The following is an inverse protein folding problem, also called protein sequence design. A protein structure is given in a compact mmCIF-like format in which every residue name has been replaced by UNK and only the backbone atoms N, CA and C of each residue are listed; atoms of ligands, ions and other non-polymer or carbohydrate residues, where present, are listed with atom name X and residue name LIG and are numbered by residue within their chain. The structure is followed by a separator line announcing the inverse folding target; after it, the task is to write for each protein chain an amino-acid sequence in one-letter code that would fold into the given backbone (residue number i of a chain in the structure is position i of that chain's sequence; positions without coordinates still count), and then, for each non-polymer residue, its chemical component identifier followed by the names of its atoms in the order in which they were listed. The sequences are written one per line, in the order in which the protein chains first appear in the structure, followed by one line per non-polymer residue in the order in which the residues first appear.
data_IF_029738080806
#
_entry.id   IF_029738080806
#
_cell.length_a   1.000
_cell.length_b   1.000
_cell.length_c   1.000
_cell.angle_alpha   90.00
_cell.angle_beta   90.00
_cell.angle_gamma   90.00
#
_symmetry.space_group_name_H-M   'P 1'
#
loop_
_entity.id
_entity.type
_entity.pdbx_description
1 polymer ?
#
# COMPACT_ATOMS: atom_id res chain seq x y z
N UNK A 1 36.58 32.41 -18.76
CA UNK A 1 37.59 31.25 -19.08
C UNK A 1 37.52 30.21 -18.92
N UNK A 2 36.44 29.17 -18.97
CA UNK A 2 35.94 28.32 -18.28
C UNK A 2 35.62 26.93 -19.00
N UNK A 3 36.37 26.11 -19.30
CA UNK A 3 36.04 24.78 -20.05
C UNK A 3 36.80 23.91 -19.31
N UNK A 4 35.87 22.81 -18.44
CA UNK A 4 35.64 21.52 -18.26
C UNK A 4 35.39 20.65 -18.96
N UNK A 5 36.00 19.83 -19.87
CA UNK A 5 35.64 18.78 -20.66
C UNK A 5 35.27 17.96 -19.60
N UNK A 6 34.07 17.22 -19.47
CA UNK A 6 33.71 15.78 -18.58
C UNK A 6 34.04 14.78 -19.55
N UNK A 7 35.00 13.87 -19.87
CA UNK A 7 35.38 13.08 -21.07
C UNK A 7 34.53 11.81 -20.58
N UNK A 8 33.51 11.30 -21.77
CA UNK A 8 32.84 10.14 -21.39
C UNK A 8 33.26 8.41 -21.25
N UNK A 9 33.19 8.27 -20.42
CA UNK A 9 34.49 6.16 -20.57
C UNK A 9 32.49 5.67 -20.45
N UNK A 10 32.72 5.33 -22.09
CA UNK A 10 31.78 3.96 -22.66
C UNK A 10 32.16 3.03 -21.87
N UNK A 11 31.59 2.25 -21.03
CA UNK A 11 32.22 0.58 -20.54
C UNK A 11 31.42 0.09 -21.96
N UNK A 12 32.06 -1.02 -22.80
CA UNK A 12 31.23 -1.88 -23.65
C UNK A 12 30.74 -2.62 -22.77
N UNK A 13 29.87 -3.85 -23.32
CA UNK A 13 29.36 -5.27 -22.72
C UNK A 13 29.49 -5.57 -24.34
N UNK A 14 30.31 -6.40 -24.13
CA UNK A 14 30.84 -7.46 -25.48
C UNK A 14 30.46 -8.87 -25.01
N UNK A 15 30.22 -9.44 -25.89
CA UNK A 15 29.40 -10.74 -26.17
C UNK A 15 29.48 -11.89 -25.29
N UNK A 16 28.46 -13.03 -25.55
CA UNK A 16 28.73 -14.32 -24.32
C UNK A 16 26.95 -14.72 -24.57
N UNK A 17 26.51 -15.73 -25.72
CA UNK A 17 25.76 -16.44 -26.16
C UNK A 17 26.15 -17.53 -26.72
N UNK A 18 25.73 -18.98 -26.32
CA UNK A 18 24.96 -19.77 -25.56
C UNK A 18 25.54 -20.90 -25.84
N UNK A 19 25.67 -21.70 -24.04
CA UNK A 19 26.43 -22.72 -24.43
C UNK A 19 25.35 -23.71 -24.44
N UNK A 20 24.55 -24.18 -25.47
CA UNK A 20 23.70 -25.76 -26.24
C UNK A 20 24.70 -26.76 -25.52
N UNK A 21 23.53 -27.10 -24.31
CA UNK A 21 24.09 -28.65 -24.12
C UNK A 21 22.58 -29.12 -24.46
N UNK A 22 22.42 -29.93 -25.35
CA UNK A 22 21.01 -30.60 -26.25
C UNK A 22 21.68 -32.17 -25.90
N UNK A 23 20.11 -33.33 -25.49
CA UNK A 23 19.63 -34.30 -26.17
C UNK A 23 19.80 -35.03 -24.54
N UNK A 24 19.48 -35.39 -23.98
CA UNK A 24 18.03 -36.36 -24.13
C UNK A 24 17.18 -37.18 -23.04
N UNK A 25 15.89 -37.05 -23.26
CA UNK A 25 15.18 -38.21 -23.00
C UNK A 25 14.91 -38.66 -21.07
N UNK A 26 14.09 -37.78 -20.83
CA UNK A 26 12.72 -38.53 -20.33
C UNK A 26 11.42 -37.87 -20.27
N UNK A 27 10.11 -38.70 -20.92
CA UNK A 27 9.01 -38.11 -20.98
C UNK A 27 8.36 -37.88 -19.47
N UNK A 28 7.56 -36.77 -19.52
CA UNK A 28 6.75 -37.06 -18.58
C UNK A 28 5.82 -36.13 -19.17
N UNK A 29 4.54 -36.32 -19.21
CA UNK A 29 3.25 -35.80 -19.81
C UNK A 29 2.60 -34.62 -19.28
N UNK A 30 2.48 -33.46 -19.06
CA UNK A 30 2.29 -32.43 -18.63
C UNK A 30 0.80 -32.39 -18.67
N UNK A 31 0.43 -33.07 -17.63
CA UNK A 31 -1.38 -32.96 -17.63
C UNK A 31 -1.38 -31.67 -17.44
N UNK A 32 -2.83 -31.02 -17.92
CA UNK A 32 -3.36 -29.72 -17.46
C UNK A 32 -4.08 -29.86 -16.59
N UNK A 33 -3.64 -30.47 -15.07
CA UNK A 33 -4.23 -30.15 -14.31
C UNK A 33 -3.89 -29.07 -13.48
N UNK A 34 -4.49 -27.34 -13.73
CA UNK A 34 -5.74 -27.52 -12.82
C UNK A 34 -5.95 -27.69 -11.27
N UNK A 35 -4.63 -27.31 -10.61
CA UNK A 35 -4.56 -27.86 -9.13
C UNK A 35 -4.63 -26.40 -8.33
N UNK A 36 -5.35 -25.78 -8.14
CA UNK A 36 -5.33 -24.98 -6.59
C UNK A 36 -4.82 -25.49 -5.59
N UNK A 37 -3.47 -25.33 -5.09
CA UNK A 37 -2.76 -26.48 -4.21
C UNK A 37 -2.64 -25.32 -3.06
N UNK A 38 -3.62 -25.09 -2.77
CA UNK A 38 -3.64 -24.84 -1.30
C UNK A 38 -2.48 -25.79 -0.15
N UNK A 39 -1.16 -25.63 -0.67
CA UNK A 39 -0.39 -26.50 0.53
C UNK A 39 0.34 -25.72 1.29
N UNK A 40 0.21 -25.34 2.36
CA UNK A 40 0.41 -24.79 3.55
C UNK A 40 2.03 -25.11 3.62
N UNK A 41 3.10 -24.41 3.25
CA UNK A 41 4.31 -24.05 3.70
C UNK A 41 4.58 -23.37 5.08
N UNK A 42 4.69 -24.38 5.84
CA UNK A 42 4.88 -23.65 7.06
C UNK A 42 6.85 -23.56 6.51
N UNK A 43 6.69 -22.40 6.32
CA UNK A 43 8.23 -22.04 6.54
C UNK A 43 8.98 -21.15 7.46
N UNK A 44 9.25 -21.88 8.89
CA UNK A 44 9.47 -21.62 10.40
C UNK A 44 10.77 -20.34 9.80
N UNK A 45 9.98 -19.12 9.74
CA UNK A 45 10.51 -18.30 10.19
C UNK A 45 10.37 -16.48 8.70
N UNK A 46 9.28 -17.07 8.03
CA UNK A 46 8.99 -16.02 7.08
C UNK A 46 7.68 -16.50 6.97
N UNK A 47 6.76 -14.72 6.52
CA UNK A 47 5.25 -14.98 6.02
C UNK A 47 4.56 -15.47 6.77
N UNK A 48 4.56 -15.97 8.43
CA UNK A 48 3.51 -17.17 8.39
C UNK A 48 1.86 -16.98 8.47
N UNK A 49 1.50 -16.05 7.98
CA UNK A 49 0.34 -15.43 8.03
C UNK A 49 -0.20 -14.48 6.48
N UNK A 50 -0.15 -14.59 5.58
CA UNK A 50 -0.48 -13.59 4.60
C UNK A 50 -1.98 -12.90 4.54
N UNK A 51 -3.41 -14.55 5.05
CA UNK A 51 -4.76 -13.82 5.39
C UNK A 51 -4.73 -12.85 6.28
N UNK A 52 -4.17 -12.16 7.22
CA UNK A 52 -4.54 -11.94 8.62
C UNK A 52 -3.06 -10.58 9.00
N UNK A 53 -2.24 -11.10 8.79
CA UNK A 53 -1.03 -10.11 9.51
C UNK A 53 -0.76 -9.17 8.27
N UNK A 54 -0.98 -7.96 9.33
CA UNK A 54 -0.98 -6.72 8.19
C UNK A 54 0.57 -6.27 7.85
N UNK A 55 1.54 -7.32 8.34
CA UNK A 55 2.52 -7.17 7.89
C UNK A 55 3.18 -7.63 6.77
N UNK A 56 2.07 -8.65 6.34
CA UNK A 56 2.52 -9.90 4.99
C UNK A 56 1.36 -10.45 4.48
N UNK A 57 0.66 -9.06 3.93
CA UNK A 57 -0.47 -9.21 3.76
C UNK A 57 -0.90 -9.70 2.51
N UNK A 58 -1.30 -10.50 1.80
CA UNK A 58 -1.78 -11.31 0.71
C UNK A 58 -0.33 -12.17 -0.26
N UNK A 59 1.24 -11.56 0.46
CA UNK A 59 2.53 -11.90 0.40
C UNK A 59 3.66 -11.47 1.30
N UNK A 60 4.27 -11.85 1.44
CA UNK A 60 5.85 -11.59 1.26
C UNK A 60 6.23 -10.40 2.14
N UNK A 61 6.20 -9.98 3.02
CA UNK A 61 6.77 -8.50 3.19
C UNK A 61 5.55 -7.47 2.97
N UNK A 62 4.10 -7.59 2.51
CA UNK A 62 3.71 -6.48 2.14
C UNK A 62 2.99 -6.02 3.22
N UNK A 63 3.22 -4.68 3.78
CA UNK A 63 3.18 -4.22 4.82
C UNK A 63 1.11 -2.80 4.16
N UNK A 64 0.11 -3.09 5.19
CA UNK A 64 -0.71 -2.49 4.99
C UNK A 64 -1.17 -0.98 5.58
N UNK A 65 -1.48 -0.28 4.37
CA UNK A 65 -1.19 1.12 5.22
C UNK A 65 -2.09 1.54 6.69
N UNK A 66 -3.34 0.37 6.20
CA UNK A 66 -4.64 0.57 7.15
C UNK A 66 -3.92 0.22 8.45
N UNK A 67 -3.20 -0.96 8.08
CA UNK A 67 -2.71 -1.80 9.28
C UNK A 67 -3.56 -3.11 9.55
N UNK A 68 -4.70 -3.49 9.10
CA UNK A 68 -5.28 -3.85 8.62
C UNK A 68 -5.56 -5.39 7.15
N UNK A 69 -5.61 -6.44 7.70
CA UNK A 69 -5.40 -7.66 6.51
C UNK A 69 -6.67 -8.48 7.25
N UNK A 70 -7.23 -8.80 5.99
CA UNK A 70 -8.83 -9.69 5.53
C UNK A 70 -8.43 -10.33 4.41
N UNK A 71 -8.95 -11.48 4.71
CA UNK A 71 -9.04 -12.67 3.24
C UNK A 71 -7.14 -12.24 2.53
N UNK A 72 -6.29 -11.82 3.10
CA UNK A 72 -5.21 -11.54 2.40
C UNK A 72 -5.33 -10.66 1.64
N UNK A 73 -6.06 -9.18 1.63
CA UNK A 73 -6.29 -8.22 1.29
C UNK A 73 -6.04 -6.68 2.04
N UNK A 74 -5.26 -5.74 1.96
CA UNK A 74 -5.33 -4.95 2.52
C UNK A 74 -6.62 -3.88 2.79
N UNK A 75 -7.43 -3.92 3.67
CA UNK A 75 -8.73 -3.38 3.96
C UNK A 75 -8.54 -2.01 4.49
N UNK A 76 -9.32 -1.03 3.69
CA UNK A 76 -9.44 0.37 4.33
C UNK A 76 -9.53 0.63 5.30
N UNK A 77 -8.91 1.69 6.33
CA UNK A 77 -9.21 2.14 7.36
C UNK A 77 -8.70 3.66 7.68
N UNK A 78 -9.37 4.08 8.60
CA UNK A 78 -9.30 5.94 8.65
C UNK A 78 -7.37 5.91 9.48
N UNK A 79 -6.46 6.06 8.84
CA UNK A 79 -5.09 6.55 9.08
C UNK A 79 -4.78 7.75 9.48
N UNK A 80 -3.75 7.83 9.96
CA UNK A 80 -2.60 8.84 10.57
C UNK A 80 -3.13 9.86 11.28
N UNK A 81 -3.05 11.39 11.71
CA UNK A 81 -3.82 12.23 12.08
C UNK A 81 -2.80 13.27 11.35
N UNK A 82 -3.56 13.95 10.57
CA UNK A 82 -3.40 15.51 9.90
C UNK A 82 -3.90 16.68 10.13
N UNK A 83 -2.79 17.84 10.43
CA UNK A 83 -3.78 18.89 10.21
C UNK A 83 -4.23 19.41 9.16
N UNK A 84 -5.00 20.12 8.99
CA UNK A 84 -5.64 20.44 8.17
C UNK A 84 -5.78 21.54 7.30
N UNK A 85 -4.63 22.64 7.71
CA UNK A 85 -4.61 24.09 7.75
C UNK A 85 -4.44 24.84 6.89
N UNK A 86 -4.05 24.10 5.85
CA UNK A 86 -3.52 24.65 4.25
C UNK A 86 -3.80 24.28 3.19
N UNK A 87 -5.17 23.13 2.81
CA UNK A 87 -6.09 22.47 1.94
C UNK A 87 -4.93 21.05 1.99
N UNK A 88 -4.94 19.64 2.64
CA UNK A 88 -4.30 18.74 2.24
C UNK A 88 -6.26 17.67 2.12
N UNK A 89 -5.70 17.27 0.63
CA UNK A 89 -6.55 16.23 0.07
C UNK A 89 -6.67 14.82 0.76
N UNK A 90 -7.69 13.84 0.57
CA UNK A 90 -7.21 12.48 1.51
C UNK A 90 -6.16 11.90 0.52
N UNK A 91 -6.07 11.98 -0.95
CA UNK A 91 -5.12 11.76 -1.97
C UNK A 91 -3.91 11.97 -1.71
N UNK A 92 -3.45 13.43 -1.06
CA UNK A 92 -2.31 13.92 -0.67
C UNK A 92 -1.92 12.88 0.88
N UNK A 93 -2.76 13.16 1.67
CA UNK A 93 -2.36 12.26 2.75
C UNK A 93 -2.28 10.84 3.17
N UNK A 94 -2.84 10.17 2.46
CA UNK A 94 -2.49 8.60 1.62
C UNK A 94 -1.41 8.42 0.99
N UNK A 95 -1.41 9.55 -0.18
CA UNK A 95 0.12 9.20 -0.63
C UNK A 95 1.40 9.15 0.00
N UNK A 96 1.16 10.29 0.79
CA UNK A 96 2.25 10.32 2.10
C UNK A 96 2.73 9.27 2.83
N UNK A 97 1.95 8.74 2.87
CA UNK A 97 2.33 7.69 3.87
C UNK A 97 2.44 5.93 3.09
N UNK A 98 2.28 6.66 1.47
CA UNK A 98 2.90 5.55 0.42
C UNK A 98 1.29 4.12 0.53
N UNK A 99 0.00 5.08 0.72
CA UNK A 99 -1.45 4.29 0.40
C UNK A 99 -2.39 5.07 -0.47
N UNK A 100 -3.06 4.37 -0.45
CA UNK A 100 -4.14 5.26 -1.63
C UNK A 100 -5.56 5.57 -0.95
N UNK A 101 -5.94 6.93 -1.13
CA UNK A 101 -7.30 6.81 -1.03
C UNK A 101 -8.54 6.10 -1.28
N UNK A 102 -9.33 5.42 -0.49
CA UNK A 102 -10.75 4.69 -0.81
C UNK A 102 -11.68 5.37 -0.35
N UNK A 103 -12.54 6.11 -1.51
CA UNK A 103 -13.90 6.81 -1.32
C UNK A 103 -15.02 6.05 -0.47
N UNK A 104 -15.23 6.42 0.39
CA UNK A 104 -16.94 5.66 1.00
C UNK A 104 -16.50 4.60 1.80
N UNK A 105 -14.93 4.14 1.83
CA UNK A 105 -14.94 2.52 2.34
C UNK A 105 -14.62 2.45 4.05
N UNK A 106 -14.58 3.35 4.67
CA UNK A 106 -14.09 3.49 5.87
C UNK A 106 -15.37 3.00 6.72
N UNK A 107 -15.44 2.40 7.96
CA UNK A 107 -16.71 2.70 8.81
C UNK A 107 -17.91 2.19 8.26
N UNK A 108 -19.15 3.17 8.34
CA UNK A 108 -20.07 3.02 7.52
C UNK A 108 -20.27 3.86 6.08
N UNK A 109 -18.76 3.58 5.57
CA UNK A 109 -18.72 4.25 4.02
C UNK A 109 -18.17 5.49 4.15
N UNK A 110 -17.70 6.23 5.10
CA UNK A 110 -17.09 7.40 5.06
C UNK A 110 -15.35 7.89 4.51
N UNK A 111 -15.04 8.88 4.04
CA UNK A 111 -14.41 9.07 3.25
C UNK A 111 -12.48 9.82 4.18
N UNK A 112 -13.45 10.45 5.53
CA UNK A 112 -12.78 11.46 6.50
C UNK A 112 -13.50 11.35 7.69
N UNK A 113 -12.73 11.12 8.51
CA UNK A 113 -12.85 11.40 10.20
C UNK A 113 -12.84 12.52 10.81
N UNK A 114 -13.14 13.78 10.94
CA UNK A 114 -12.87 14.65 11.63
C UNK A 114 -12.33 14.96 13.25
N UNK A 115 -12.11 15.76 13.26
CA UNK A 115 -11.50 15.31 14.45
C UNK A 115 -11.37 17.07 15.51
N UNK A 116 -11.65 17.57 16.69
CA UNK A 116 -11.24 18.81 17.58
C UNK A 116 -10.08 19.20 17.92
N UNK A 117 -9.58 17.90 18.12
CA UNK A 117 -7.35 18.42 18.84
C UNK A 117 -7.11 16.47 17.89
N UNK A 118 -5.39 17.04 18.12
CA UNK A 118 -4.59 16.15 18.28
C UNK A 118 -4.95 14.91 18.56
N UNK A 119 -5.04 14.91 19.98
CA UNK A 119 -5.05 13.92 21.02
C UNK A 119 -6.55 13.24 20.70
N UNK A 120 -7.50 13.52 19.85
CA UNK A 120 -8.95 12.62 19.77
C UNK A 120 -8.47 12.54 18.38
N UNK A 121 -7.83 12.87 17.53
CA UNK A 121 -7.54 12.37 16.51
C UNK A 121 -6.95 10.55 17.06
N UNK A 122 -5.32 11.07 17.77
CA UNK A 122 -4.67 9.76 17.89
C UNK A 122 -5.70 8.28 18.29
N UNK A 123 -6.50 8.95 19.75
CA UNK A 123 -6.81 8.12 20.33
C UNK A 123 -8.13 7.64 19.20
N UNK A 124 -8.50 8.21 18.53
CA UNK A 124 -9.50 7.49 17.76
C UNK A 124 -11.05 7.96 18.43
N UNK A 125 -10.70 8.85 19.52
CA UNK A 125 -12.18 9.57 20.42
C UNK A 125 -12.69 11.08 19.99
N UNK A 126 -13.85 10.82 20.50
CA UNK A 126 -14.79 12.54 20.12
C UNK A 126 -14.16 13.04 19.02
N UNK A 127 -14.83 12.42 17.91
CA UNK A 127 -14.64 12.76 16.47
C UNK A 127 -15.77 13.80 15.91
N UNK A 128 -15.29 14.79 15.30
CA UNK A 128 -16.29 16.21 15.10
C UNK A 128 -17.23 16.05 14.51
N UNK A 129 -17.02 14.63 13.60
CA UNK A 129 -18.17 14.56 12.45
C UNK A 129 -17.21 13.48 11.39
N UNK A 130 -17.63 12.61 10.45
CA UNK A 130 -17.48 12.00 9.91
C UNK A 130 -18.04 12.12 8.49
N UNK A 131 -17.50 12.29 7.20
CA UNK A 131 -18.11 12.81 6.09
C UNK A 131 -17.78 12.04 4.46
N UNK A 132 -18.68 12.15 3.66
CA UNK A 132 -18.62 11.27 2.56
C UNK A 132 -18.10 12.52 1.55
N UNK A 133 -16.70 12.68 1.04
CA UNK A 133 -15.73 13.40 0.14
C UNK A 133 -15.18 12.42 -0.37
N UNK A 134 -15.37 13.60 -1.70
CA UNK A 134 -14.32 12.34 -2.46
C UNK A 134 -13.04 12.97 -2.20
N UNK A 135 -11.90 11.78 -2.45
CA UNK A 135 -10.39 11.73 -2.43
C UNK A 135 -9.40 13.28 -3.04
N UNK A 136 -10.04 13.51 -3.64
CA UNK A 136 -9.00 14.99 -4.06
C UNK A 136 -10.01 16.05 -3.69
N UNK A 137 -11.03 16.34 -2.97
CA UNK A 137 -11.92 17.51 -2.56
C UNK A 137 -11.17 17.82 -1.03
N UNK A 138 -10.94 19.06 -0.71
CA UNK A 138 -10.54 19.64 0.30
C UNK A 138 -11.16 19.24 1.26
N UNK A 139 -10.53 18.50 2.28
CA UNK A 139 -10.75 18.41 3.71
C UNK A 139 -11.76 19.33 4.61
N UNK A 140 -10.92 20.55 4.63
CA UNK A 140 -11.56 22.05 5.11
C UNK A 140 -13.14 22.10 4.77
N UNK A 141 -13.60 21.80 3.50
CA UNK A 141 -14.71 22.17 3.01
C UNK A 141 -16.00 21.60 3.37
N UNK A 142 -15.40 20.40 4.51
CA UNK A 142 -16.62 19.49 5.01
C UNK A 142 -16.04 19.58 6.44
N UNK A 143 -15.59 20.22 6.89
CA UNK A 143 -15.68 20.34 8.60
C UNK A 143 -14.33 21.49 8.93
N UNK A 144 -15.03 22.36 10.31
CA UNK A 144 -14.49 23.65 10.88
C UNK A 144 -13.55 22.84 12.06
N UNK A 145 -13.03 21.24 11.18
CA UNK A 145 -12.11 20.30 12.47
C UNK A 145 -10.66 20.84 11.89
N UNK A 146 -9.56 21.02 13.27
CA UNK A 146 -8.13 21.59 12.90
C UNK A 146 -7.14 20.17 12.23
N UNK A 147 -7.71 18.96 12.92
CA UNK A 147 -7.67 16.92 12.49
C UNK A 147 -8.37 16.43 11.87
N UNK A 148 -7.56 15.56 10.50
CA UNK A 148 -8.57 14.42 10.56
C UNK A 148 -7.80 12.99 9.92
N UNK A 149 -8.45 12.20 10.24
CA UNK A 149 -7.64 11.06 9.41
C UNK A 149 -8.38 10.55 8.23
N UNK A 150 -7.53 10.34 6.99
CA UNK A 150 -8.49 9.89 5.66
C UNK A 150 -8.45 7.98 5.50
N UNK A 151 -9.44 7.85 4.89
CA UNK A 151 -9.50 6.51 4.80
C UNK A 151 -8.58 5.99 3.81
N UNK A 152 -7.90 5.48 3.65
CA UNK A 152 -6.63 4.48 3.16
C UNK A 152 -6.75 3.10 3.01
N UNK A 153 -5.70 2.35 2.15
CA UNK A 153 -5.41 1.23 2.06
C UNK A 153 -4.24 1.14 1.71
#
# INVERSE_FOLDING_TARGET
MALIAISLIAAGCSDGRPSSVDASAMGVDASTDGGASDDGGADAGGCADTESDPDNCGRCGQVCVSRQCESGACVPDFVGCSEVAETPTCDDVCAAIGGVCVPDACGSGFTVSAFPTLQSCENNNNSAGKFHIACDAPIESATDAFFARCCCQ
#
